data_IF_990042657166
#
_entry.id   IF_990042657166
#
_cell.length_a   1.000
_cell.length_b   1.000
_cell.length_c   1.000
_cell.angle_alpha   90.00
_cell.angle_beta   90.00
_cell.angle_gamma   90.00
#
_symmetry.space_group_name_H-M   'P 1'
#
loop_
_entity.id
_entity.type
_entity.pdbx_description
1 polymer ?
#
# COMPACT_ATOMS: atom_id res chain seq x y z
N UNK A 1 30.73 -13.06 47.26
CA UNK A 1 31.25 -13.25 45.46
C UNK A 1 30.61 -12.33 44.88
N UNK A 2 30.90 -11.55 44.57
CA UNK A 2 30.40 -10.71 43.24
C UNK A 2 30.68 -11.36 41.88
N UNK A 3 29.41 -11.65 41.49
CA UNK A 3 29.29 -12.33 39.96
C UNK A 3 29.27 -10.99 38.96
N UNK A 4 30.35 -10.57 38.01
CA UNK A 4 30.08 -9.52 37.21
C UNK A 4 29.29 -10.45 36.27
N UNK A 5 28.17 -10.18 35.50
CA UNK A 5 27.87 -10.43 34.59
C UNK A 5 27.96 -9.64 33.16
N UNK A 6 28.66 -10.27 32.46
CA UNK A 6 28.89 -9.25 30.97
C UNK A 6 28.06 -10.13 30.08
N UNK A 7 27.21 -8.92 30.24
CA UNK A 7 25.91 -9.56 29.41
C UNK A 7 26.26 -8.51 27.93
N UNK A 8 26.90 -9.44 26.59
CA UNK A 8 27.03 -9.43 25.40
C UNK A 8 25.80 -9.33 24.90
N UNK A 9 24.74 -7.80 25.02
CA UNK A 9 23.62 -7.60 24.17
C UNK A 9 24.17 -7.96 22.74
N UNK A 10 24.13 -8.88 22.01
CA UNK A 10 24.08 -9.17 20.14
C UNK A 10 22.46 -8.85 20.50
N UNK A 11 21.93 -7.46 20.30
CA UNK A 11 20.94 -6.92 19.54
C UNK A 11 20.75 -7.66 18.59
N UNK A 12 20.67 -8.76 18.13
CA UNK A 12 19.88 -9.06 16.58
C UNK A 12 18.52 -7.96 16.36
N UNK A 13 18.68 -6.89 15.71
CA UNK A 13 17.49 -6.20 15.56
C UNK A 13 16.77 -6.87 14.18
N UNK A 14 15.90 -8.32 14.38
CA UNK A 14 15.18 -8.55 13.68
C UNK A 14 13.90 -7.58 13.96
N UNK A 15 14.24 -6.17 12.90
CA UNK A 15 12.96 -5.32 12.82
C UNK A 15 11.96 -6.79 11.40
N UNK A 16 11.63 -7.91 12.29
CA UNK A 16 10.02 -8.21 12.11
C UNK A 16 9.15 -7.39 11.82
N UNK A 17 9.15 -6.28 10.81
CA UNK A 17 8.34 -6.01 10.23
C UNK A 17 7.40 -7.23 9.45
N UNK A 18 6.76 -8.22 10.55
CA UNK A 18 5.65 -9.07 10.18
C UNK A 18 4.03 -7.93 10.21
N UNK A 19 4.23 -6.56 9.39
CA UNK A 19 3.27 -6.44 9.10
C UNK A 19 3.07 -8.10 8.06
N UNK A 20 1.42 -8.33 7.70
CA UNK A 20 1.05 -9.40 6.40
C UNK A 20 1.51 -8.36 5.58
N UNK A 21 2.72 -7.88 4.59
CA UNK A 21 2.77 -7.76 3.43
C UNK A 21 1.70 -8.54 2.84
N UNK A 22 0.65 -7.79 2.76
CA UNK A 22 0.16 -7.83 1.37
C UNK A 22 0.78 -7.13 0.68
N UNK A 23 1.56 -8.07 -0.27
CA UNK A 23 2.61 -7.95 -1.22
C UNK A 23 1.21 -7.33 -2.17
N UNK A 24 1.10 -6.45 -2.07
CA UNK A 24 0.37 -5.31 -3.50
C UNK A 24 1.53 -5.99 -4.74
N UNK A 25 0.59 -7.08 -5.24
CA UNK A 25 0.79 -7.25 -6.81
C UNK A 25 0.73 -6.72 -7.44
N UNK A 26 1.56 -6.17 -8.61
CA UNK A 26 1.12 -5.78 -9.86
C UNK A 26 0.25 -6.60 -10.59
N UNK A 27 -0.84 -6.42 -11.23
CA UNK A 27 -1.62 -7.68 -12.19
C UNK A 27 -0.72 -7.89 -13.00
N UNK A 28 -0.64 -9.08 -13.35
CA UNK A 28 -0.22 -9.66 -14.38
C UNK A 28 -0.65 -9.89 -15.97
N UNK A 29 -1.84 -9.04 -15.92
CA UNK A 29 -2.66 -8.84 -16.98
C UNK A 29 -3.16 -7.14 -17.27
N UNK A 30 -3.59 -6.90 -18.77
CA UNK A 30 -4.16 -5.80 -18.63
C UNK A 30 -5.45 -5.41 -17.86
N UNK A 31 -5.12 -3.85 -17.17
CA UNK A 31 -6.46 -4.05 -15.95
C UNK A 31 -6.82 -2.29 -16.37
N UNK A 32 -7.80 -2.39 -15.43
CA UNK A 32 -8.39 -0.81 -15.81
C UNK A 32 -7.79 0.12 -14.71
N UNK A 33 -7.30 1.01 -14.84
CA UNK A 33 -6.36 1.81 -14.37
C UNK A 33 -7.16 3.21 -13.74
N UNK A 34 -7.82 3.58 -14.31
CA UNK A 34 -8.25 4.92 -14.07
C UNK A 34 -9.59 5.65 -14.22
N UNK A 35 -10.59 4.98 -14.10
CA UNK A 35 -12.36 5.89 -14.15
C UNK A 35 -12.89 7.41 -14.04
N UNK A 36 -13.20 7.93 -14.75
CA UNK A 36 -13.80 9.36 -14.73
C UNK A 36 -15.24 8.88 -15.12
N UNK A 37 -16.54 8.63 -14.23
CA UNK A 37 -17.92 8.44 -14.18
C UNK A 37 -18.71 9.96 -13.93
N UNK A 38 -18.04 11.40 -13.45
CA UNK A 38 -18.70 12.63 -13.58
C UNK A 38 -18.11 13.45 -14.03
N UNK A 39 -17.01 13.89 -15.15
CA UNK A 39 -15.94 14.54 -15.37
C UNK A 39 -16.73 15.77 -15.63
N UNK A 40 -15.46 16.96 -15.35
CA UNK A 40 -15.79 18.23 -14.93
C UNK A 40 -16.64 18.62 -15.92
N UNK A 41 -18.22 19.02 -16.12
CA UNK A 41 -18.79 20.05 -16.92
C UNK A 41 -20.24 19.32 -17.12
N UNK A 42 -20.79 19.47 -18.31
CA UNK A 42 -21.97 18.94 -18.59
C UNK A 42 -21.65 17.43 -19.10
N UNK A 43 -22.10 16.30 -19.00
CA UNK A 43 -21.24 14.93 -19.27
C UNK A 43 -22.99 14.29 -20.67
N UNK A 44 -23.72 15.05 -20.42
CA UNK A 44 -24.52 14.77 -21.31
C UNK A 44 -24.68 15.66 -22.67
N UNK A 45 -24.13 16.70 -22.80
CA UNK A 45 -23.54 17.38 -23.71
C UNK A 45 -22.02 17.55 -24.07
N UNK A 46 -21.22 17.97 -23.20
CA UNK A 46 -19.79 18.35 -23.54
C UNK A 46 -18.58 17.50 -22.89
N UNK A 47 -18.83 16.87 -22.16
CA UNK A 47 -18.33 15.99 -20.85
C UNK A 47 -18.11 14.88 -21.37
N UNK A 48 -16.76 14.07 -21.51
CA UNK A 48 -17.35 12.59 -21.54
C UNK A 48 -16.59 12.14 -20.88
N UNK A 49 -17.66 11.08 -20.50
CA UNK A 49 -16.95 9.42 -19.19
C UNK A 49 -15.63 9.19 -19.74
N UNK A 50 -14.95 8.63 -19.24
CA UNK A 50 -14.08 7.91 -19.71
C UNK A 50 -13.11 6.70 -19.03
N UNK A 51 -12.43 5.96 -19.45
CA UNK A 51 -11.37 4.82 -18.73
C UNK A 51 -10.43 4.55 -19.55
N UNK A 52 -9.64 4.53 -18.39
CA UNK A 52 -7.97 3.98 -18.69
C UNK A 52 -7.68 2.60 -18.57
N UNK A 53 -7.15 2.13 -19.63
CA UNK A 53 -6.96 0.95 -19.46
C UNK A 53 -4.94 1.22 -18.85
N UNK A 54 -4.61 0.15 -18.47
CA UNK A 54 -2.65 -0.06 -18.24
C UNK A 54 -2.65 -1.69 -18.32
N UNK A 55 -1.39 -1.90 -19.34
CA UNK A 55 -0.63 -3.04 -20.00
C UNK A 55 0.42 -3.41 -18.50
N UNK A 56 0.37 -3.81 -17.29
CA UNK A 56 1.60 -4.09 -16.55
C UNK A 56 2.29 -5.11 -17.17
N UNK A 57 2.11 -5.72 -18.35
CA UNK A 57 2.97 -7.05 -18.88
C UNK A 57 3.72 -6.75 -19.42
N UNK A 58 4.84 -8.03 -19.69
CA UNK A 58 6.11 -7.51 -20.35
C UNK A 58 5.43 -7.41 -22.02
N UNK A 59 4.28 -8.16 -22.77
CA UNK A 59 4.32 -8.12 -23.66
C UNK A 59 3.04 -7.19 -24.08
N UNK A 60 3.33 -6.83 -24.98
CA UNK A 60 1.77 -5.99 -26.28
C UNK A 60 0.74 -6.99 -25.99
N UNK A 61 -0.41 -6.43 -25.92
CA UNK A 61 -1.48 -7.05 -25.67
C UNK A 61 -2.46 -6.55 -26.45
N UNK A 62 -3.22 -7.50 -27.70
CA UNK A 62 -4.46 -7.16 -29.09
C UNK A 62 -5.51 -6.97 -27.98
N UNK A 63 -6.43 -6.00 -27.74
CA UNK A 63 -7.43 -5.62 -27.55
C UNK A 63 -8.47 -5.77 -28.17
N UNK A 64 -8.16 -6.08 -29.52
CA UNK A 64 -9.27 -6.01 -30.32
C UNK A 64 -10.64 -6.58 -30.00
N UNK A 65 -12.01 -6.57 -29.76
CA UNK A 65 -13.15 -6.80 -29.82
C UNK A 65 -13.46 -6.88 -28.15
N UNK A 66 -12.77 -6.97 -27.68
CA UNK A 66 -12.40 -6.71 -25.56
C UNK A 66 -13.67 -5.53 -25.78
N UNK A 67 -14.00 -5.69 -24.97
CA UNK A 67 -15.24 -4.87 -24.13
C UNK A 67 -14.83 -4.29 -22.75
N UNK A 68 -15.21 -2.87 -22.99
CA UNK A 68 -15.54 -2.24 -21.31
C UNK A 68 -17.10 -1.55 -21.31
N UNK A 69 -17.60 -2.22 -19.98
CA UNK A 69 -19.27 -2.44 -19.82
C UNK A 69 -19.63 -1.43 -18.41
N UNK A 70 -20.38 -0.99 -18.27
CA UNK A 70 -21.01 -0.57 -16.97
C UNK A 70 -22.10 -1.74 -16.67
N UNK A 71 -22.13 -1.71 -15.53
CA UNK A 71 -22.42 -3.12 -14.53
C UNK A 71 -23.92 -2.73 -14.10
N UNK A 72 -23.95 -1.02 -13.95
CA UNK A 72 -25.80 -0.72 -13.61
C UNK A 72 -26.80 -1.27 -14.33
N UNK A 73 -27.94 -0.32 -14.12
CA UNK A 73 -28.91 -0.25 -14.91
C UNK A 73 -28.51 0.40 -16.37
N UNK A 74 -27.60 0.87 -16.49
CA UNK A 74 -27.61 1.79 -17.71
C UNK A 74 -27.19 0.21 -18.81
N UNK A 75 -26.69 -0.59 -18.53
CA UNK A 75 -25.71 -1.28 -19.13
C UNK A 75 -24.97 -1.82 -20.43
N UNK A 76 -24.19 -0.40 -20.72
CA UNK A 76 -23.79 0.65 -21.94
C UNK A 76 -22.45 -0.26 -21.85
N UNK A 77 -22.02 -0.45 -22.90
CA UNK A 77 -20.63 -1.80 -23.18
C UNK A 77 -19.84 -0.47 -24.34
N UNK A 78 -18.98 -0.38 -24.46
CA UNK A 78 -18.06 -0.11 -25.56
C UNK A 78 -17.38 -1.12 -26.01
N UNK A 79 -17.36 -1.65 -27.07
CA UNK A 79 -16.23 -2.79 -28.12
C UNK A 79 -14.92 -2.02 -28.36
N UNK A 80 -14.20 -2.68 -27.77
CA UNK A 80 -12.83 -2.15 -28.35
C UNK A 80 -12.67 -2.29 -29.86
N UNK A 81 -12.11 -0.98 -30.98
CA UNK A 81 -12.22 -1.78 -32.09
C UNK A 81 -11.11 -2.52 -32.73
N UNK A 82 -11.46 -3.21 -34.02
CA UNK A 82 -10.18 -4.24 -33.97
C UNK A 82 -8.86 -3.62 -34.69
N UNK A 83 -7.65 -4.03 -34.13
CA UNK A 83 -6.34 -3.40 -34.40
C UNK A 83 -5.83 -2.80 -33.69
N UNK A 84 -6.74 -2.67 -32.40
CA UNK A 84 -6.31 -1.78 -31.12
C UNK A 84 -5.14 -2.26 -30.15
N UNK A 85 -3.93 -2.27 -30.41
CA UNK A 85 -2.41 -3.08 -29.12
C UNK A 85 -2.11 -2.00 -28.03
N UNK A 86 -2.13 -2.09 -26.96
CA UNK A 86 -2.11 -2.00 -25.74
C UNK A 86 -0.15 -2.38 -25.42
N UNK A 87 0.82 -1.16 -25.87
CA UNK A 87 1.62 -2.02 -25.72
C UNK A 87 2.38 -2.34 -24.34
N UNK A 88 3.34 -2.66 -24.17
CA UNK A 88 4.18 -3.22 -22.47
C UNK A 88 3.78 -2.04 -22.03
N UNK A 89 3.84 -1.66 -20.73
CA UNK A 89 4.31 -0.29 -20.05
C UNK A 89 2.95 0.71 -20.21
N UNK A 90 2.05 0.50 -21.37
CA UNK A 90 1.46 1.90 -21.55
C UNK A 90 0.07 1.92 -21.24
N UNK A 91 -0.68 2.91 -21.85
CA UNK A 91 -1.89 3.37 -21.02
C UNK A 91 -2.40 3.89 -22.34
N UNK A 92 -4.17 3.32 -22.49
CA UNK A 92 -4.91 3.38 -23.38
C UNK A 92 -6.24 4.48 -22.61
N UNK A 93 -6.65 5.34 -22.87
CA UNK A 93 -7.64 6.07 -22.87
C UNK A 93 -9.05 5.93 -23.72
N UNK A 94 -9.82 5.33 -22.98
CA UNK A 94 -10.94 5.19 -23.75
C UNK A 94 -12.38 6.31 -23.63
N UNK A 95 -13.19 7.01 -24.61
CA UNK A 95 -13.83 7.69 -23.85
C UNK A 95 -14.85 7.64 -25.58
N UNK A 96 -16.29 7.56 -24.19
CA UNK A 96 -17.91 7.56 -24.58
C UNK A 96 -18.55 8.98 -24.69
N UNK A 97 -18.81 9.28 -25.92
CA UNK A 97 -19.40 10.58 -26.35
C UNK A 97 -20.98 10.86 -25.68
N UNK A 98 -21.05 9.81 -24.93
CA UNK A 98 -22.79 9.67 -24.57
C UNK A 98 -22.80 9.21 -22.74
N UNK A 99 -23.30 9.49 -22.15
CA UNK A 99 -23.77 9.03 -20.68
C UNK A 99 -23.47 7.48 -20.91
N UNK A 100 -22.40 7.24 -20.24
CA UNK A 100 -21.82 5.30 -20.35
C UNK A 100 -21.76 4.99 -18.57
N UNK A 101 -21.97 5.64 -17.57
CA UNK A 101 -21.66 5.35 -16.38
C UNK A 101 -23.08 5.97 -15.67
N UNK A 102 -22.78 5.80 -14.34
CA UNK A 102 -23.72 6.37 -13.29
C UNK A 102 -23.08 6.92 -12.47
N UNK A 103 -23.14 8.15 -11.51
CA UNK A 103 -22.22 8.77 -10.87
C UNK A 103 -22.50 8.28 -9.24
N UNK A 104 -23.80 7.35 -9.25
CA UNK A 104 -23.71 6.51 -8.39
C UNK A 104 -23.76 4.58 -8.29
N UNK A 105 -23.01 3.98 -7.74
CA UNK A 105 -22.91 2.35 -7.40
C UNK A 105 -22.92 1.91 -8.44
N UNK A 106 -22.04 3.01 -9.26
CA UNK A 106 -20.78 2.19 -10.37
C UNK A 106 -19.89 1.26 -10.48
N UNK A 107 -19.60 0.38 -11.41
CA UNK A 107 -18.99 -0.39 -11.69
C UNK A 107 -18.57 -1.46 -13.12
N UNK A 108 -17.16 -0.87 -13.44
CA UNK A 108 -16.82 -0.61 -14.74
C UNK A 108 -16.38 -2.27 -15.31
N UNK A 109 -16.36 -2.93 -15.71
CA UNK A 109 -15.66 -4.15 -16.03
C UNK A 109 -15.22 -4.26 -17.72
N UNK A 110 -13.84 -4.56 -17.54
CA UNK A 110 -12.86 -5.09 -18.42
C UNK A 110 -13.25 -6.51 -18.85
N UNK A 111 -13.97 -7.03 -20.19
CA UNK A 111 -14.13 -8.30 -20.77
C UNK A 111 -13.55 -8.83 -21.87
N UNK A 112 -12.86 -10.12 -22.01
CA UNK A 112 -12.16 -10.67 -23.00
C UNK A 112 -13.29 -10.51 -24.47
N UNK A 113 -12.79 -11.36 -25.62
CA UNK A 113 -13.90 -11.59 -26.81
C UNK A 113 -14.55 -12.98 -26.36
N UNK A 114 -14.40 -13.72 -25.31
CA UNK A 114 -14.97 -14.65 -24.92
C UNK A 114 -16.07 -14.43 -23.89
N UNK A 115 -16.37 -13.22 -23.48
CA UNK A 115 -16.90 -12.59 -22.09
C UNK A 115 -16.61 -12.67 -20.78
N UNK A 116 -15.57 -13.06 -20.63
CA UNK A 116 -14.65 -13.35 -19.28
C UNK A 116 -14.46 -12.04 -19.02
N UNK A 117 -14.97 -11.31 -17.61
CA UNK A 117 -14.28 -10.65 -17.16
C UNK A 117 -12.54 -11.11 -16.39
N UNK A 118 -11.91 -9.87 -17.07
CA UNK A 118 -10.59 -9.86 -17.03
C UNK A 118 -10.22 -8.68 -15.75
N UNK A 119 -10.75 -7.84 -15.54
CA UNK A 119 -10.77 -6.67 -14.38
C UNK A 119 -11.95 -5.85 -14.58
N UNK A 120 -11.69 -5.72 -12.79
CA UNK A 120 -13.32 -4.69 -12.67
C UNK A 120 -13.02 -4.01 -11.30
N UNK A 121 -13.56 -2.46 -11.85
CA UNK A 121 -13.51 -1.64 -10.28
C UNK A 121 -14.20 -2.27 -9.28
N UNK A 122 -13.35 -1.50 -7.83
CA UNK A 122 -14.99 -1.29 -6.74
C UNK A 122 -16.21 -0.63 -7.29
N UNK A 123 -17.01 -0.65 -6.48
CA UNK A 123 -18.24 0.60 -6.53
C UNK A 123 -17.19 1.99 -6.87
N UNK A 124 -17.63 2.72 -7.62
CA UNK A 124 -17.73 3.90 -7.93
C UNK A 124 -18.95 4.93 -7.24
N UNK A 125 -18.68 6.01 -6.69
CA UNK A 125 -19.31 7.05 -6.02
C UNK A 125 -18.63 8.35 -6.42
N UNK A 126 -18.89 8.93 -7.65
CA UNK A 126 -19.10 10.09 -7.99
C UNK A 126 -20.01 11.20 -8.11
N UNK A 127 -19.96 11.79 -7.23
CA UNK A 127 -20.43 12.71 -6.77
C UNK A 127 -20.42 14.03 -7.17
N UNK A 128 -19.30 14.41 -7.32
CA UNK A 128 -18.87 15.82 -7.73
C UNK A 128 -18.49 15.66 -8.60
N UNK A 129 -19.06 17.20 -9.76
CA UNK A 129 -18.52 17.31 -11.31
C UNK A 129 -17.05 18.29 -10.82
N UNK A 130 -16.17 17.27 -10.72
CA UNK A 130 -15.16 18.26 -10.50
C UNK A 130 -13.80 17.35 -11.74
N UNK A 131 -12.77 17.65 -11.50
CA UNK A 131 -11.05 16.92 -12.09
C UNK A 131 -11.05 15.90 -11.17
N UNK A 132 -11.53 15.30 -10.52
CA UNK A 132 -11.11 14.02 -9.79
C UNK A 132 -11.50 12.93 -10.90
N UNK A 133 -10.81 11.53 -10.50
CA UNK A 133 -11.30 10.44 -10.74
C UNK A 133 -11.18 9.58 -9.86
N UNK A 134 -11.43 8.00 -10.33
CA UNK A 134 -11.49 7.16 -8.94
C UNK A 134 -10.48 6.20 -10.11
N UNK A 135 -8.86 5.80 -9.66
CA UNK A 135 -7.69 5.31 -10.11
C UNK A 135 -7.29 4.64 -9.02
N UNK A 136 -6.07 3.59 -9.80
CA UNK A 136 -5.36 2.79 -8.35
C UNK A 136 -4.43 3.69 -8.16
N UNK A 137 -4.24 3.42 -7.09
CA UNK A 137 -3.07 4.50 -6.16
C UNK A 137 -1.53 4.37 -6.57
N UNK A 138 -1.18 3.05 -7.45
CA UNK A 138 -0.38 3.02 -8.32
C UNK A 138 -0.30 2.31 -9.62
N UNK A 139 0.49 2.55 -10.63
CA UNK A 139 -0.43 1.90 -11.82
C UNK A 139 -0.47 0.25 -11.28
N UNK A 140 -1.37 -0.81 -12.12
CA UNK A 140 -1.47 -2.25 -12.16
C UNK A 140 -2.10 -2.62 -10.54
N UNK A 141 -1.77 -2.02 -9.58
CA UNK A 141 -1.93 -2.40 -7.94
C UNK A 141 -3.49 -2.04 -8.16
N UNK A 142 -3.81 -3.02 -6.91
CA UNK A 142 -5.23 -3.10 -6.57
C UNK A 142 -5.70 -2.40 -5.63
N UNK A 143 -5.29 -1.14 -5.09
CA UNK A 143 -5.59 -0.33 -4.38
C UNK A 143 -5.99 1.04 -4.98
N UNK A 144 -6.96 1.46 -4.87
CA UNK A 144 -7.60 2.81 -5.37
C UNK A 144 -8.16 4.02 -4.59
N UNK A 145 -7.95 5.25 -5.28
CA UNK A 145 -8.16 6.24 -4.33
C UNK A 145 -8.67 7.71 -5.36
N UNK A 146 -9.52 8.00 -4.75
CA UNK A 146 -10.62 9.40 -5.60
C UNK A 146 -9.75 10.85 -5.72
N UNK A 147 -8.95 11.02 -6.34
CA UNK A 147 -7.99 12.29 -6.37
C UNK A 147 -7.71 12.49 -7.85
N UNK A 148 -7.38 13.86 -8.18
CA UNK A 148 -6.97 14.78 -9.41
C UNK A 148 -6.69 13.47 -10.82
N UNK A 149 -7.34 13.97 -11.91
CA UNK A 149 -7.09 12.80 -13.01
C UNK A 149 -5.73 12.84 -13.15
N UNK A 150 -5.25 11.97 -13.68
CA UNK A 150 -3.79 11.50 -14.27
C UNK A 150 -4.15 10.92 -15.81
N UNK A 151 -5.09 11.18 -16.42
CA UNK A 151 -5.38 10.50 -17.68
C UNK A 151 -4.61 10.62 -19.01
N UNK A 152 -4.08 9.50 -19.34
CA UNK A 152 -3.15 9.52 -20.42
C UNK A 152 -1.94 9.43 -19.82
N UNK A 153 -1.22 9.35 -18.61
CA UNK A 153 -0.67 9.45 -17.91
C UNK A 153 -0.05 7.78 -16.66
N UNK A 154 0.67 8.05 -15.93
CA UNK A 154 0.98 7.37 -15.07
C UNK A 154 0.11 7.63 -13.99
N UNK A 155 -0.45 6.85 -12.65
CA UNK A 155 -1.04 7.29 -11.51
C UNK A 155 0.16 7.41 -10.65
N UNK A 156 1.15 6.85 -10.81
CA UNK A 156 2.28 6.84 -10.20
C UNK A 156 2.84 4.89 -10.09
N UNK A 157 4.12 4.92 -9.76
CA UNK A 157 4.77 3.96 -9.77
C UNK A 157 5.40 3.70 -8.40
N UNK A 158 4.72 2.34 -7.94
CA UNK A 158 5.99 1.91 -6.31
C UNK A 158 7.41 2.30 -6.82
N UNK A 159 7.76 3.02 -6.42
CA UNK A 159 9.60 3.14 -7.02
C UNK A 159 10.07 1.92 -5.55
N UNK A 160 10.24 0.86 -6.33
CA UNK A 160 10.68 0.01 -5.07
C UNK A 160 12.40 0.17 -4.94
N UNK A 161 12.83 1.23 -5.37
CA UNK A 161 13.95 2.12 -5.05
C UNK A 161 13.85 3.27 -3.50
N UNK A 162 12.03 3.42 -3.32
CA UNK A 162 11.66 4.68 -2.51
C UNK A 162 11.49 3.59 -0.68
N UNK A 163 11.32 1.94 -1.58
CA UNK A 163 11.07 0.78 -0.39
C UNK A 163 12.82 0.39 0.26
N UNK A 164 13.67 0.94 -0.53
CA UNK A 164 15.17 0.85 -0.03
C UNK A 164 15.54 1.63 1.41
N UNK A 165 14.71 3.01 1.22
CA UNK A 165 15.00 3.60 2.33
C UNK A 165 14.91 2.80 4.11
N UNK A 166 15.68 1.29 3.56
CA UNK A 166 14.78 0.50 5.25
C UNK A 166 15.03 1.34 6.10
N UNK A 167 14.08 1.66 6.70
CA UNK A 167 13.84 2.58 8.26
C UNK A 167 14.86 2.08 9.20
N UNK A 168 15.76 3.03 9.14
CA UNK A 168 17.14 2.84 10.16
C UNK A 168 16.56 2.69 11.67
N UNK A 169 16.31 1.69 12.47
CA UNK A 169 16.44 1.83 13.33
C UNK A 169 17.69 1.74 14.28
N UNK A 170 18.17 2.92 15.23
CA UNK A 170 19.23 2.92 16.40
C UNK A 170 19.01 2.41 17.72
N UNK A 171 19.61 1.35 17.81
CA UNK A 171 19.29 1.40 19.41
C UNK A 171 20.86 1.30 20.43
N UNK A 172 20.29 1.80 21.26
CA UNK A 172 21.48 2.01 22.24
C UNK A 172 20.94 1.86 24.23
N UNK A 173 22.13 0.88 24.70
CA UNK A 173 21.92 0.61 26.18
C UNK A 173 22.76 1.87 26.74
N UNK A 174 22.05 2.89 28.40
CA UNK A 174 23.12 3.65 28.72
C UNK A 174 24.10 3.21 29.26
N UNK A 175 24.37 1.61 29.38
CA UNK A 175 25.49 1.14 29.98
C UNK A 175 26.16 -0.02 29.29
N UNK A 176 27.30 -0.44 28.75
CA UNK A 176 27.84 -1.28 28.74
C UNK A 176 28.00 -2.77 29.11
N UNK A 177 27.27 -3.18 30.51
CA UNK A 177 27.30 -3.60 31.44
C UNK A 177 26.35 -3.84 32.56
N UNK A 178 25.58 -4.58 32.93
CA UNK A 178 24.58 -4.84 34.10
C UNK A 178 25.04 -5.06 35.52
N UNK A 179 24.66 -4.81 36.63
CA UNK A 179 24.48 -6.06 37.46
C UNK A 179 23.02 -6.54 37.64
N UNK A 180 22.37 -7.90 37.59
CA UNK A 180 21.84 -8.21 37.86
C UNK A 180 20.13 -7.73 38.71
N UNK A 181 20.64 -6.46 39.58
CA UNK A 181 19.84 -5.90 40.13
C UNK A 181 19.57 -4.65 39.49
N UNK A 182 20.31 -4.39 38.15
CA UNK A 182 19.83 -3.12 37.56
C UNK A 182 19.14 -2.65 37.17
N UNK A 183 18.80 -1.42 36.43
CA UNK A 183 17.84 -1.42 35.31
C UNK A 183 18.72 -1.25 33.82
N UNK A 184 18.27 -1.70 32.54
CA UNK A 184 19.05 -0.65 31.94
C UNK A 184 17.98 -0.32 31.19
N UNK A 185 18.39 0.98 30.70
CA UNK A 185 17.58 1.90 29.66
C UNK A 185 17.92 1.74 28.42
N UNK A 186 16.79 1.47 27.75
CA UNK A 186 16.96 1.37 25.65
C UNK A 186 16.60 2.57 25.82
N UNK A 187 17.09 3.20 24.34
CA UNK A 187 16.44 3.78 23.65
C UNK A 187 17.66 4.32 22.40
N UNK A 188 16.82 4.94 21.43
CA UNK A 188 17.29 4.86 19.97
C UNK A 188 16.28 5.97 19.37
N UNK A 189 16.51 5.71 17.88
CA UNK A 189 15.66 6.51 17.09
C UNK A 189 15.26 5.91 15.64
N UNK A 190 13.85 6.09 14.99
CA UNK A 190 13.49 5.57 13.90
C UNK A 190 14.17 7.14 12.71
N UNK A 191 14.44 6.31 11.65
CA UNK A 191 14.63 7.90 10.12
C UNK A 191 13.16 8.30 10.39
N UNK A 192 12.24 7.62 10.10
CA UNK A 192 10.66 7.55 9.86
C UNK A 192 9.63 6.60 10.80
N UNK A 193 8.50 7.47 10.76
CA UNK A 193 7.57 6.35 10.89
C UNK A 193 6.91 5.96 10.08
N UNK A 194 6.04 4.71 10.02
CA UNK A 194 5.67 3.58 9.89
C UNK A 194 4.46 3.80 10.10
N UNK A 195 3.23 4.11 9.45
CA UNK A 195 1.80 4.58 9.17
C UNK A 195 1.36 3.28 8.92
N UNK A 196 0.59 2.25 9.65
CA UNK A 196 -0.46 1.70 8.71
C UNK A 196 -2.00 2.58 7.99
N UNK A 197 -1.79 2.35 7.22
CA UNK A 197 -3.55 2.52 6.70
C UNK A 197 -4.59 1.85 7.26
N UNK A 198 -5.12 2.15 8.11
CA UNK A 198 -5.77 1.31 8.75
C UNK A 198 -6.92 2.84 9.19
N UNK A 199 -8.25 2.61 8.87
CA UNK A 199 -9.11 4.01 9.02
C UNK A 199 -8.81 4.75 10.62
N UNK A 200 -8.18 4.28 11.32
CA UNK A 200 -7.47 5.33 12.72
C UNK A 200 -6.23 5.10 11.84
N UNK A 201 -5.15 6.40 11.77
CA UNK A 201 -3.89 6.06 11.63
C UNK A 201 -3.12 5.49 12.44
N UNK A 202 -2.64 4.42 12.69
CA UNK A 202 -2.09 4.32 13.70
C UNK A 202 -0.53 3.62 13.22
N UNK A 203 0.30 4.37 14.51
CA UNK A 203 1.58 3.97 14.49
C UNK A 203 2.00 2.76 14.46
N UNK A 204 2.89 1.94 13.29
CA UNK A 204 3.50 0.83 13.84
C UNK A 204 4.28 0.73 15.26
N UNK A 205 4.30 -0.25 16.32
CA UNK A 205 5.11 -0.22 17.00
C UNK A 205 6.45 -0.71 16.70
N UNK A 206 7.55 0.09 17.09
CA UNK A 206 8.87 -0.67 17.38
C UNK A 206 9.11 -1.98 18.25
N UNK A 207 9.65 -3.29 17.95
CA UNK A 207 9.46 -4.58 18.84
C UNK A 207 10.74 -4.79 19.07
N UNK A 208 11.21 -4.59 20.10
CA UNK A 208 12.35 -4.54 20.81
C UNK A 208 12.83 -6.21 21.55
N UNK A 209 12.96 -6.85 20.72
CA UNK A 209 13.58 -8.44 21.49
C UNK A 209 15.05 -8.35 21.56
N UNK A 210 15.07 -8.60 23.09
CA UNK A 210 16.03 -8.93 24.06
C UNK A 210 16.19 -10.65 24.30
N UNK A 211 17.10 -10.99 23.34
CA UNK A 211 17.36 -12.76 23.84
C UNK A 211 18.47 -12.73 24.88
N UNK A 212 18.77 -14.15 25.48
CA UNK A 212 19.67 -14.62 26.36
C UNK A 212 19.77 -16.17 26.44
N UNK A 213 20.84 -16.62 27.03
CA UNK A 213 21.04 -18.16 26.44
C UNK A 213 19.85 -18.98 27.18
N UNK A 214 18.61 -18.40 27.92
CA UNK A 214 17.80 -18.96 28.40
C UNK A 214 16.34 -18.20 28.81
N UNK A 215 16.52 -17.51 27.90
CA UNK A 215 15.37 -16.15 27.89
C UNK A 215 14.97 -15.02 26.11
N UNK A 216 13.97 -15.03 25.97
CA UNK A 216 13.66 -13.76 25.03
C UNK A 216 12.49 -13.10 26.08
N UNK A 217 12.69 -11.56 25.90
CA UNK A 217 11.70 -10.69 26.21
C UNK A 217 11.59 -9.65 24.95
N UNK A 218 10.26 -9.58 24.46
CA UNK A 218 10.06 -8.31 23.67
C UNK A 218 9.05 -7.24 24.32
N UNK A 219 9.57 -5.67 23.78
CA UNK A 219 8.71 -4.75 24.13
C UNK A 219 8.57 -4.23 23.31
N UNK A 220 7.39 -3.54 23.11
CA UNK A 220 6.45 -2.84 22.34
C UNK A 220 6.32 -1.19 22.32
N UNK A 221 7.20 -0.27 21.52
CA UNK A 221 7.83 0.62 21.97
C UNK A 221 7.05 1.90 20.88
N UNK A 222 6.55 2.57 20.72
CA UNK A 222 6.43 4.09 19.69
C UNK A 222 7.11 5.07 19.80
N UNK A 223 7.27 5.65 18.82
CA UNK A 223 7.89 6.77 18.95
C UNK A 223 7.94 7.40 19.02
N UNK A 224 8.06 8.66 19.85
CA UNK A 224 7.69 10.18 20.01
C UNK A 224 7.67 11.09 18.87
N UNK A 225 7.15 11.73 18.93
CA UNK A 225 6.79 13.06 17.71
C UNK A 225 8.38 13.16 17.35
N UNK A 226 9.36 13.18 17.89
CA UNK A 226 10.83 13.49 17.61
C UNK A 226 11.72 12.26 16.60
N UNK A 227 10.42 10.63 16.34
CA UNK A 227 10.92 9.76 16.36
C UNK A 227 11.91 8.93 17.50
N UNK A 228 11.76 9.92 18.75
CA UNK A 228 12.35 9.02 19.21
C UNK A 228 12.11 7.69 19.75
N UNK A 229 12.78 6.25 20.94
CA UNK A 229 11.98 5.95 21.59
C UNK A 229 13.08 5.64 22.80
N UNK A 230 12.41 5.28 24.16
CA UNK A 230 13.17 4.64 25.14
C UNK A 230 11.72 3.73 25.96
N UNK A 231 12.83 2.88 26.34
CA UNK A 231 12.06 2.41 27.70
C UNK A 231 13.41 1.48 28.62
N UNK A 232 12.54 1.34 29.94
CA UNK A 232 13.65 0.68 31.02
C UNK A 232 13.62 -0.54 31.15
N UNK A 233 14.38 -1.71 31.61
CA UNK A 233 13.97 -2.51 31.71
C UNK A 233 14.50 -3.50 32.88
N UNK A 234 14.03 -3.82 33.67
CA UNK A 234 14.66 -4.56 35.52
C UNK A 234 14.96 -6.10 34.50
N UNK A 235 16.28 -5.83 34.93
CA UNK A 235 16.77 -7.66 34.69
C UNK A 235 16.53 -8.64 35.20
N UNK A 236 15.88 -8.46 36.44
CA UNK A 236 15.37 -9.66 37.55
C UNK A 236 14.17 -9.72 36.93
N UNK A 237 13.18 -8.73 36.72
CA UNK A 237 11.76 -9.12 36.08
C UNK A 237 12.31 -10.16 34.38
N UNK A 238 12.97 -9.49 33.53
CA UNK A 238 12.92 -9.97 32.51
C UNK A 238 14.45 -11.22 32.49
N UNK A 239 15.10 -11.65 33.52
CA UNK A 239 15.36 -12.70 33.79
C UNK A 239 14.70 -14.00 33.91
N UNK A 240 13.40 -13.59 34.80
CA UNK A 240 12.72 -14.52 35.05
C UNK A 240 13.00 -15.22 36.66
N UNK A 241 14.12 -14.25 37.60
CA UNK A 241 14.70 -15.60 38.13
C UNK A 241 13.78 -14.60 39.92
N UNK A 242 12.66 -15.41 39.93
CA UNK A 242 11.67 -15.04 41.26
C UNK A 242 12.24 -15.74 42.20
N UNK A 243 12.25 -14.35 43.50
CA UNK A 243 12.46 -14.52 44.92
C UNK A 243 12.45 -16.13 45.11
N UNK A 244 13.16 -16.85 45.46
CA UNK A 244 12.90 -18.07 45.71
C UNK A 244 12.97 -18.29 47.46
#
# INVERSE_FOLDING_TARGET
>A
MKYSIILLLSVILIAGISAPAYAQTISDHVVINEVDTNPSGDDSQSASEWVELYNPTDDDVDLSGWQIASTTVLKKTLTIPDGTIIDSGDFLTFVNEKIWFTDTAESVELRNTSGLVIDKTREIYDLENDLKSWQRTYDGYSDWKFVTSTAGGSNGQLLIDEISDAVVVTISSDKSSYLFDETAIISGTVSEKIFIEKPYFQTEPILITISGPNFDHTVSLYPDYNLNYATTLSLVQVLGIGEG
#
